data_IF_188983788693
#
_entry.id   IF_188983788693
#
_cell.length_a   1.000
_cell.length_b   1.000
_cell.length_c   1.000
_cell.angle_alpha   90.00
_cell.angle_beta   90.00
_cell.angle_gamma   90.00
#
_symmetry.space_group_name_H-M   'P 1'
#
loop_
_entity.id
_entity.type
_entity.pdbx_description
1 polymer ?
#
# COMPACT_ATOMS: atom_id res chain seq x y z
N UNK A 1 16.21 -14.29 -11.14
CA UNK A 1 15.49 -13.10 -9.70
C UNK A 1 14.15 -14.22 -9.60
N UNK A 2 13.40 -14.91 -8.22
CA UNK A 2 12.21 -15.20 -8.16
C UNK A 2 11.42 -14.14 -7.08
N UNK A 3 10.50 -13.71 -6.82
CA UNK A 3 9.73 -12.16 -6.59
C UNK A 3 8.36 -12.53 -6.14
N UNK A 4 8.31 -12.50 -4.72
CA UNK A 4 6.65 -12.45 -3.83
C UNK A 4 6.53 -11.04 -4.41
N UNK A 5 5.04 -11.11 -5.28
CA UNK A 5 3.89 -9.58 -4.64
C UNK A 5 3.27 -9.56 -4.27
N UNK A 6 2.57 -9.59 -2.90
CA UNK A 6 2.13 -9.13 -2.33
C UNK A 6 1.22 -7.78 -2.36
N UNK A 7 -0.34 -8.22 -2.75
CA UNK A 7 -0.94 -7.06 -2.73
C UNK A 7 -1.75 -7.15 -1.47
N UNK A 8 -2.39 -5.64 -0.75
CA UNK A 8 -3.10 -5.76 0.30
C UNK A 8 -4.42 -4.41 -0.16
N UNK A 9 -5.33 -4.58 0.60
CA UNK A 9 -6.48 -3.42 0.78
C UNK A 9 -7.92 -3.58 -0.28
N UNK A 10 -7.72 -2.56 -0.71
CA UNK A 10 -9.02 -3.09 -1.61
C UNK A 10 -8.89 -3.63 -2.96
N UNK A 11 -9.67 -4.24 -3.96
CA UNK A 11 -9.10 -4.87 -5.36
C UNK A 11 -9.35 -3.51 -6.02
N UNK A 12 -8.97 -2.48 -6.19
CA UNK A 12 -9.77 -0.99 -7.06
C UNK A 12 -8.58 -1.29 -8.27
N UNK A 13 -9.26 -0.35 -8.94
CA UNK A 13 -8.38 -0.02 -10.28
C UNK A 13 -7.40 -0.88 -10.88
N UNK A 14 -7.62 -1.91 -11.07
CA UNK A 14 -6.80 -3.66 -11.59
C UNK A 14 -6.62 -2.63 -13.16
N UNK A 15 -7.61 -2.22 -13.87
CA UNK A 15 -7.52 -2.14 -15.30
C UNK A 15 -6.42 -0.67 -15.86
N UNK A 16 -6.17 -0.06 -14.56
CA UNK A 16 -5.35 1.21 -15.14
C UNK A 16 -3.94 0.97 -14.71
N UNK A 17 -3.56 -0.19 -13.66
CA UNK A 17 -2.21 -0.57 -13.20
C UNK A 17 -1.72 -1.18 -14.10
N UNK A 18 -2.35 -2.40 -14.60
CA UNK A 18 -2.23 -3.95 -14.75
C UNK A 18 -1.31 -3.56 -16.08
N UNK A 19 -1.01 -2.59 -17.41
CA UNK A 19 0.07 -2.24 -18.35
C UNK A 19 0.95 -1.95 -17.39
N UNK A 20 1.27 -1.18 -16.91
CA UNK A 20 2.43 -0.56 -16.22
C UNK A 20 3.44 -1.34 -15.48
N UNK A 21 2.11 -2.30 -14.37
CA UNK A 21 2.44 -3.10 -13.62
C UNK A 21 3.14 -4.47 -14.61
N UNK A 22 2.41 -4.98 -15.21
CA UNK A 22 3.48 -5.93 -16.59
C UNK A 22 4.39 -5.60 -16.91
N UNK A 23 4.70 -4.17 -17.60
CA UNK A 23 5.86 -3.55 -18.49
C UNK A 23 7.41 -2.99 -17.55
N UNK A 24 6.79 -2.77 -16.18
CA UNK A 24 7.87 -2.93 -15.50
C UNK A 24 8.06 -3.67 -14.11
N UNK A 25 7.58 -4.60 -14.06
CA UNK A 25 7.44 -5.48 -13.07
C UNK A 25 7.88 -7.03 -13.49
N UNK A 26 6.23 -7.28 -14.02
CA UNK A 26 5.58 -8.81 -14.03
C UNK A 26 7.13 -9.29 -15.24
N UNK A 27 7.16 -8.70 -16.04
CA UNK A 27 7.46 -9.22 -17.34
C UNK A 27 9.15 -9.24 -17.53
N UNK A 28 9.73 -8.65 -16.26
CA UNK A 28 11.02 -8.45 -15.61
C UNK A 28 12.14 -9.80 -15.21
N UNK A 29 11.09 -10.37 -13.88
CA UNK A 29 11.41 -11.08 -13.40
C UNK A 29 9.69 -12.25 -13.48
N UNK A 30 10.79 -13.09 -12.65
CA UNK A 30 9.70 -14.61 -12.22
C UNK A 30 9.01 -14.10 -11.08
N UNK A 31 7.55 -13.77 -11.22
CA UNK A 31 6.82 -13.29 -9.90
C UNK A 31 5.64 -14.29 -9.48
N UNK A 32 5.88 -14.31 -8.21
CA UNK A 32 4.34 -15.04 -7.75
C UNK A 32 3.40 -13.96 -7.29
N UNK A 33 2.47 -13.93 -7.20
CA UNK A 33 1.45 -12.96 -7.09
C UNK A 33 0.19 -13.49 -5.89
N UNK A 34 0.55 -12.73 -4.39
CA UNK A 34 -0.05 -13.04 -3.61
C UNK A 34 -1.13 -12.04 -3.24
N UNK A 35 -2.33 -11.82 -2.96
CA UNK A 35 -3.26 -10.71 -2.79
C UNK A 35 -4.28 -11.22 -1.88
N UNK A 36 -4.44 -10.07 -0.24
CA UNK A 36 -5.46 -10.34 0.75
C UNK A 36 -6.34 -8.90 0.60
N UNK A 37 -7.37 -8.94 0.10
CA UNK A 37 -8.52 -8.57 -0.36
C UNK A 37 -9.76 -7.77 0.37
N UNK A 38 -9.90 -6.28 0.69
CA UNK A 38 -11.32 -6.57 1.88
C UNK A 38 -12.40 -6.56 0.51
N UNK A 39 -12.93 -7.76 0.28
CA UNK A 39 -14.15 -7.59 -0.58
C UNK A 39 -15.26 -8.71 0.31
N UNK A 40 -16.78 -8.06 -0.01
CA UNK A 40 -17.38 -9.12 0.17
C UNK A 40 -18.86 -8.63 -0.82
N UNK A 41 -19.53 -9.07 -1.74
CA UNK A 41 -20.50 -8.91 -2.08
C UNK A 41 -21.26 -7.70 -2.25
N UNK A 42 -21.17 -7.41 -0.56
CA UNK A 42 -21.74 -6.30 -0.30
C UNK A 42 -21.47 -5.51 -0.71
N UNK A 43 -20.36 -4.79 -1.20
CA UNK A 43 -19.78 -4.16 -2.00
C UNK A 43 -20.12 -3.78 -2.79
N UNK A 44 -20.83 -4.34 -4.34
CA UNK A 44 -21.71 -4.25 -5.11
C UNK A 44 -22.31 -2.95 -4.93
N UNK A 45 -22.02 -1.75 -6.35
CA UNK A 45 -22.82 -0.78 -6.36
C UNK A 45 -22.50 0.28 -5.27
N UNK A 46 -21.16 -0.07 -4.38
CA UNK A 46 -20.58 1.02 -3.40
C UNK A 46 -19.80 1.71 -4.23
N UNK A 47 -19.53 3.33 -3.78
CA UNK A 47 -18.33 4.00 -4.17
C UNK A 47 -17.08 2.97 -4.15
N UNK A 48 -16.08 3.32 -5.06
CA UNK A 48 -14.52 2.05 -5.14
C UNK A 48 -13.68 3.84 -3.84
N UNK A 49 -13.72 4.83 -4.07
CA UNK A 49 -13.11 5.81 -3.39
C UNK A 49 -14.63 6.68 -2.54
N UNK A 50 -14.33 7.46 -1.96
CA UNK A 50 -14.87 8.79 -1.16
C UNK A 50 -15.40 9.57 -1.99
N UNK A 51 -13.98 9.91 -2.91
CA UNK A 51 -13.72 11.19 -3.55
C UNK A 51 -14.42 10.87 -5.40
N UNK A 52 -14.68 9.47 -5.55
CA UNK A 52 -15.06 8.95 -7.19
C UNK A 52 -16.05 8.37 -6.96
N UNK A 53 -17.22 8.47 -8.27
CA UNK A 53 -18.01 8.14 -8.48
C UNK A 53 -18.20 6.43 -9.63
N UNK A 54 -16.77 6.20 -9.69
CA UNK A 54 -17.06 4.34 -9.49
C UNK A 54 -17.51 3.68 -8.38
N UNK A 55 -18.70 2.84 -9.11
CA UNK A 55 -18.68 1.80 -8.34
C UNK A 55 -18.06 0.18 -8.41
N UNK A 56 -18.51 -0.07 -7.82
CA UNK A 56 -18.22 -1.75 -7.52
C UNK A 56 -18.86 -2.82 -8.42
N UNK A 57 -18.44 -3.68 -9.34
CA UNK A 57 -19.42 -4.21 -10.26
C UNK A 57 -19.53 -5.99 -9.62
N UNK A 58 -20.16 -6.63 -9.86
CA UNK A 58 -20.56 -7.88 -9.49
C UNK A 58 -19.25 -8.86 -10.27
N UNK A 59 -18.99 -8.22 -11.25
CA UNK A 59 -17.67 -9.45 -11.82
C UNK A 59 -16.30 -9.04 -11.23
N UNK A 60 -16.60 -8.18 -10.78
CA UNK A 60 -15.01 -7.72 -10.34
C UNK A 60 -13.67 -8.65 -9.96
N UNK A 61 -14.00 -9.24 -8.87
CA UNK A 61 -13.12 -10.08 -8.45
C UNK A 61 -12.69 -11.47 -9.54
N UNK A 62 -13.35 -11.55 -10.44
CA UNK A 62 -13.61 -12.88 -11.59
C UNK A 62 -12.78 -12.04 -12.76
N UNK A 63 -12.92 -10.51 -12.97
CA UNK A 63 -12.17 -9.63 -13.91
C UNK A 63 -10.55 -9.80 -13.46
N UNK A 64 -10.67 -9.65 -12.36
CA UNK A 64 -9.13 -9.43 -11.57
C UNK A 64 -8.47 -10.70 -11.70
N UNK A 65 -8.70 -11.35 -11.55
CA UNK A 65 -8.46 -13.12 -11.31
C UNK A 65 -7.95 -12.93 -12.74
N UNK A 66 -8.71 -12.79 -13.50
CA UNK A 66 -8.67 -12.71 -15.47
C UNK A 66 -7.06 -12.09 -15.81
N UNK A 67 -7.09 -10.66 -15.19
CA UNK A 67 -6.03 -9.94 -15.66
C UNK A 67 -4.41 -10.19 -14.79
N UNK A 68 -4.72 -10.71 -13.27
CA UNK A 68 -3.34 -11.09 -13.10
C UNK A 68 -3.73 -12.91 -12.49
N UNK A 69 -2.66 -13.27 -12.51
CA UNK A 69 -2.37 -14.66 -12.54
C UNK A 69 -1.82 -15.20 -11.02
N UNK A 70 -2.84 -15.01 -10.11
CA UNK A 70 -2.57 -14.50 -8.64
C UNK A 70 -1.94 -16.64 -8.61
N UNK A 71 -1.18 -16.71 -7.50
CA UNK A 71 -0.77 -17.91 -6.79
C UNK A 71 -1.77 -18.11 -5.67
N UNK A 72 -2.04 -17.30 -4.91
CA UNK A 72 -2.54 -17.12 -4.03
C UNK A 72 -3.96 -15.82 -3.71
N UNK A 73 -5.03 -15.91 -3.43
CA UNK A 73 -5.71 -14.66 -2.83
C UNK A 73 -7.02 -15.07 -2.08
N UNK A 74 -7.02 -14.26 -0.96
CA UNK A 74 -7.70 -14.10 -0.21
C UNK A 74 -8.90 -13.08 -0.52
N UNK A 75 -10.02 -13.01 -0.02
CA UNK A 75 -11.27 -12.10 -0.42
C UNK A 75 -11.56 -12.29 1.23
N UNK A 76 -11.82 -11.25 2.10
CA UNK A 76 -11.97 -11.04 3.58
C UNK A 76 -13.43 -9.47 3.23
N UNK A 77 -14.51 -10.00 3.90
CA UNK A 77 -15.39 -8.54 4.43
C UNK A 77 -14.61 -7.53 5.54
N UNK A 78 -14.64 -6.38 5.49
CA UNK A 78 -14.16 -6.07 6.09
C UNK A 78 -14.30 -5.46 7.56
N UNK A 79 -13.50 -6.07 8.65
CA UNK A 79 -13.62 -6.70 10.00
C UNK A 79 -13.99 -5.32 10.55
N UNK A 80 -14.55 -5.35 11.95
CA UNK A 80 -14.95 -4.23 12.97
C UNK A 80 -13.39 -4.27 13.66
N UNK A 81 -12.67 -3.59 13.73
CA UNK A 81 -11.69 -3.09 15.05
C UNK A 81 -11.93 -2.31 15.70
N UNK A 82 -12.06 -2.91 16.99
CA UNK A 82 -12.15 -2.48 18.65
C UNK A 82 -11.20 -1.12 18.59
N UNK A 83 -11.97 -0.12 18.79
CA UNK A 83 -10.67 1.15 18.49
C UNK A 83 -11.13 2.17 20.02
N UNK A 84 -12.01 1.31 21.10
CA UNK A 84 -12.12 1.99 21.99
C UNK A 84 -11.61 2.63 23.29
N UNK A 85 -10.41 1.88 23.39
CA UNK A 85 -9.24 1.72 24.34
C UNK A 85 -8.34 3.07 23.45
N UNK A 86 -8.36 3.75 22.25
CA UNK A 86 -7.41 4.72 21.71
C UNK A 86 -8.25 6.36 21.86
N UNK A 87 -7.21 7.01 22.60
CA UNK A 87 -7.53 8.65 22.68
C UNK A 87 -7.90 8.97 21.08
N UNK A 88 -8.71 9.26 20.32
CA UNK A 88 -9.31 10.04 19.14
C UNK A 88 -9.08 11.93 19.14
N UNK A 89 -7.84 11.65 19.91
CA UNK A 89 -7.34 13.69 19.48
C UNK A 89 -5.79 13.25 18.63
N UNK A 90 -5.38 14.19 18.00
CA UNK A 90 -4.34 13.90 17.50
C UNK A 90 -3.24 14.48 18.49
N UNK A 91 -1.91 13.87 18.42
CA UNK A 91 -0.40 14.13 19.14
C UNK A 91 0.39 15.25 18.44
N UNK A 92 -0.62 15.73 17.31
CA UNK A 92 0.21 16.49 16.41
C UNK A 92 -0.27 17.79 16.56
N UNK A 93 0.39 19.29 16.84
CA UNK A 93 0.51 20.29 16.94
C UNK A 93 -0.32 20.86 15.59
N UNK A 94 0.22 20.48 14.60
CA UNK A 94 -0.62 21.20 13.22
C UNK A 94 -1.95 20.49 12.70
N UNK A 95 -2.40 19.38 13.57
CA UNK A 95 -3.56 18.28 13.67
C UNK A 95 -4.43 18.62 15.02
N UNK A 96 -4.30 19.43 16.01
CA UNK A 96 -5.10 19.56 16.46
C UNK A 96 -6.70 20.43 15.94
N UNK A 97 -6.61 20.26 14.93
CA UNK A 97 -8.16 20.44 14.54
C UNK A 97 -9.37 19.33 13.90
N UNK A 98 -8.50 18.07 13.81
CA UNK A 98 -9.13 16.87 13.69
C UNK A 98 -10.26 16.50 14.29
N UNK A 99 -11.56 16.48 14.08
CA UNK A 99 -12.66 15.89 14.79
C UNK A 99 -12.28 14.37 15.21
N UNK A 100 -13.27 14.20 16.62
CA UNK A 100 -12.55 12.72 16.83
C UNK A 100 -13.50 11.93 16.21
N UNK A 101 -14.36 11.95 15.23
CA UNK A 101 -15.03 10.62 14.03
C UNK A 101 -13.44 10.84 12.84
N UNK A 102 -13.15 11.82 12.42
CA UNK A 102 -11.87 11.46 11.81
C UNK A 102 -10.80 10.91 11.90
N UNK A 103 -10.26 10.89 13.49
CA UNK A 103 -9.10 10.45 14.54
C UNK A 103 -9.82 8.89 13.88
N UNK A 104 -11.05 8.87 14.15
CA UNK A 104 -11.65 7.40 14.76
C UNK A 104 -11.75 6.54 13.04
N UNK A 105 -11.80 6.97 12.03
CA UNK A 105 -11.43 6.64 10.98
C UNK A 105 -10.34 6.92 10.17
N UNK A 106 -9.28 7.21 10.76
CA UNK A 106 -8.08 7.72 10.45
C UNK A 106 -7.24 5.96 10.76
N UNK A 107 -7.31 5.87 12.41
CA UNK A 107 -7.11 4.69 13.92
C UNK A 107 -7.83 3.63 12.86
N UNK A 108 -9.06 3.23 12.01
CA UNK A 108 -9.57 2.06 11.62
C UNK A 108 -8.86 1.89 10.47
N UNK A 109 -8.81 2.84 9.68
CA UNK A 109 -7.91 3.16 8.54
C UNK A 109 -6.51 2.60 8.25
N UNK A 110 -5.79 3.06 9.45
CA UNK A 110 -4.70 2.53 9.83
C UNK A 110 -4.62 0.59 10.05
N UNK A 111 -5.50 0.38 11.41
CA UNK A 111 -5.79 -0.94 11.45
C UNK A 111 -5.74 -2.13 10.22
N UNK A 112 -7.02 -1.31 9.27
CA UNK A 112 -7.59 -2.37 8.42
C UNK A 112 -5.87 -2.70 7.42
N UNK A 113 -5.58 -1.57 6.88
CA UNK A 113 -4.23 -1.48 6.26
C UNK A 113 -3.09 -2.20 6.18
N UNK A 114 -2.75 -2.20 7.85
CA UNK A 114 -1.86 -2.73 8.21
C UNK A 114 -2.50 -4.24 8.52
N UNK A 115 -3.33 -5.20 8.96
CA UNK A 115 -3.51 -6.04 9.05
C UNK A 115 -3.82 -6.74 7.54
N UNK A 116 -3.98 -5.86 6.75
CA UNK A 116 -4.58 -6.63 5.11
C UNK A 116 -2.61 -6.72 5.21
N UNK A 117 -1.96 -5.81 4.99
CA UNK A 117 -0.66 -5.88 4.62
C UNK A 117 0.16 -7.20 5.21
N UNK A 118 -0.41 -7.38 6.69
CA UNK A 118 0.06 -8.90 7.06
C UNK A 118 0.05 -9.80 6.55
N UNK A 119 -1.79 -9.93 6.64
CA UNK A 119 -2.36 -11.19 6.06
C UNK A 119 -2.19 -11.70 4.42
N UNK A 120 -1.89 -10.33 3.75
CA UNK A 120 -1.03 -10.70 2.17
C UNK A 120 0.43 -11.47 2.69
N UNK A 121 1.00 -10.93 3.15
CA UNK A 121 2.28 -11.95 3.62
C UNK A 121 2.32 -13.23 4.25
N UNK A 122 1.20 -13.73 4.93
CA UNK A 122 1.23 -14.72 5.34
C UNK A 122 0.59 -15.77 4.68
N UNK A 123 0.14 -15.04 2.86
CA UNK A 123 0.06 -16.16 2.56
C UNK A 123 0.80 -16.51 1.47
N UNK A 124 2.52 -16.50 1.78
CA UNK A 124 3.53 -16.94 0.83
C UNK A 124 3.49 -18.19 1.87
N UNK A 125 4.10 -19.36 1.57
CA UNK A 125 3.87 -20.37 2.14
C UNK A 125 5.45 -20.83 2.54
N UNK A 126 6.48 -20.28 1.75
CA UNK A 126 8.02 -20.73 1.66
C UNK A 126 8.68 -19.32 1.31
N UNK A 127 8.31 -17.86 2.44
CA UNK A 127 8.93 -16.47 2.23
C UNK A 127 10.64 -16.30 1.72
N UNK A 128 11.54 -17.44 2.00
CA UNK A 128 12.54 -17.91 2.13
C UNK A 128 12.96 -17.88 0.84
N UNK A 129 12.20 -18.74 -0.56
CA UNK A 129 12.54 -18.89 -1.61
C UNK A 129 12.64 -17.62 -2.63
N UNK A 130 12.18 -16.80 -2.09
CA UNK A 130 12.20 -15.53 -2.74
C UNK A 130 13.63 -14.92 -2.81
N UNK A 131 14.11 -14.30 -3.66
CA UNK A 131 15.50 -13.11 -3.46
C UNK A 131 14.50 -11.81 -3.16
N UNK A 132 13.56 -11.22 -3.27
CA UNK A 132 12.59 -10.24 -2.98
C UNK A 132 11.41 -10.74 -2.45
N UNK A 133 10.62 -9.59 -1.96
CA UNK A 133 9.26 -9.44 -1.57
C UNK A 133 8.54 -8.19 -1.62
N UNK A 134 8.03 -7.71 -2.07
CA UNK A 134 7.27 -6.30 -2.78
C UNK A 134 6.22 -6.53 -2.18
N UNK A 135 6.24 -5.73 -1.10
CA UNK A 135 4.66 -5.13 -0.80
C UNK A 135 3.74 -3.80 -1.34
N UNK A 136 2.84 -4.11 -2.18
CA UNK A 136 2.11 -3.02 -2.96
C UNK A 136 0.60 -2.79 -2.62
N UNK A 137 -0.03 -1.83 -2.80
CA UNK A 137 -1.45 -1.46 -3.18
C UNK A 137 -1.61 -1.48 -4.32
N UNK A 138 -2.74 -2.43 -4.91
CA UNK A 138 -3.43 -2.56 -6.28
C UNK A 138 -3.39 -1.34 -6.82
N UNK A 139 -3.55 0.08 -6.80
CA UNK A 139 -3.85 0.94 -7.36
C UNK A 139 -2.75 1.82 -7.25
N UNK A 140 -1.46 1.23 -8.05
CA UNK A 140 -0.07 1.87 -8.10
C UNK A 140 0.64 1.74 -9.13
N UNK A 141 0.59 2.62 -10.02
CA UNK A 141 0.74 2.87 -11.19
C UNK A 141 2.78 3.23 -11.37
N UNK A 142 3.02 2.47 -12.11
CA UNK A 142 4.69 2.24 -11.99
C UNK A 142 5.29 3.10 -13.33
N UNK A 143 5.99 4.17 -13.20
CA UNK A 143 6.62 4.86 -14.18
C UNK A 143 7.96 4.52 -14.67
N UNK A 144 8.29 3.43 -14.43
CA UNK A 144 9.57 3.49 -14.71
C UNK A 144 10.10 1.72 -14.44
N UNK A 145 11.05 1.06 -14.83
CA UNK A 145 11.23 -0.55 -14.35
C UNK A 145 12.06 -0.15 -13.08
N UNK A 146 11.62 -1.25 -11.87
CA UNK A 146 11.94 -1.78 -11.25
C UNK A 146 13.29 -2.46 -11.01
N UNK A 147 14.78 -1.77 -10.93
CA UNK A 147 15.81 -2.56 -10.98
C UNK A 147 15.96 -3.30 -9.37
N UNK A 148 15.84 -4.57 -9.30
CA UNK A 148 16.36 -5.10 -8.09
C UNK A 148 17.41 -5.07 -7.94
N UNK A 149 18.43 -5.77 -9.07
CA UNK A 149 20.04 -5.98 -9.36
C UNK A 149 20.62 -4.74 -8.23
N UNK A 150 20.12 -3.72 -8.07
CA UNK A 150 21.15 -2.84 -7.23
C UNK A 150 20.16 -2.57 -5.90
N UNK A 151 19.81 -3.53 -5.72
CA UNK A 151 18.88 -3.48 -3.83
C UNK A 151 19.80 -4.37 -2.74
N UNK A 152 20.10 -3.81 -1.53
CA UNK A 152 20.83 -4.96 -0.81
C UNK A 152 19.56 -5.69 -0.23
N UNK A 153 20.04 -7.10 -0.23
CA UNK A 153 18.70 -7.70 0.50
C UNK A 153 18.84 -7.65 1.78
N UNK A 154 19.86 -7.18 2.75
CA UNK A 154 19.62 -6.72 4.29
C UNK A 154 18.93 -5.36 4.71
N UNK A 155 18.63 -4.96 3.77
CA UNK A 155 17.84 -3.38 3.85
C UNK A 155 16.35 -3.63 3.47
N UNK A 156 15.59 -2.84 4.36
CA UNK A 156 14.16 -2.35 4.17
C UNK A 156 13.64 -1.11 3.09
N UNK A 157 13.42 -1.69 1.94
CA UNK A 157 13.22 -0.25 0.73
C UNK A 157 12.15 0.48 0.93
N UNK A 158 11.92 1.19 1.67
CA UNK A 158 10.57 2.14 1.29
C UNK A 158 10.54 3.63 0.86
N UNK A 159 9.20 3.39 0.14
CA UNK A 159 8.65 4.43 -0.73
C UNK A 159 8.80 5.79 -0.12
N UNK A 160 9.43 6.58 -0.65
CA UNK A 160 10.32 8.06 -0.37
C UNK A 160 8.00 8.82 -0.24
N UNK A 161 7.91 9.32 0.62
CA UNK A 161 6.66 10.06 0.90
C UNK A 161 6.83 11.77 0.28
N UNK A 162 7.70 12.06 -0.40
CA UNK A 162 7.82 13.51 -1.11
C UNK A 162 6.96 13.70 -2.19
N UNK A 163 5.66 12.60 -2.22
CA UNK A 163 4.74 13.03 -2.81
C UNK A 163 3.40 12.86 -2.17
N UNK A 164 3.47 12.19 -1.04
CA UNK A 164 2.45 12.68 -0.04
C UNK A 164 2.78 13.72 0.79
N UNK A 165 3.51 14.73 0.25
CA UNK A 165 3.50 16.12 1.75
C UNK A 165 4.65 16.03 1.76
N UNK A 166 5.10 17.39 1.59
CA UNK A 166 6.68 18.08 1.60
C UNK A 166 7.56 17.47 3.10
N UNK A 167 6.89 17.31 4.10
CA UNK A 167 7.61 16.75 5.13
C UNK A 167 7.29 15.34 5.46
N UNK A 168 6.91 14.60 4.20
CA UNK A 168 6.56 12.91 4.55
C UNK A 168 7.81 11.70 4.23
N UNK A 169 8.74 12.11 4.61
CA UNK A 169 9.56 10.77 4.67
C UNK A 169 9.13 9.09 4.08
N UNK A 170 8.37 9.10 4.81
CA UNK A 170 7.96 7.66 4.46
C UNK A 170 6.42 7.36 4.12
N UNK A 171 6.50 6.64 2.78
CA UNK A 171 4.69 6.51 2.54
C UNK A 171 5.30 4.55 2.53
N UNK A 172 3.57 4.15 2.50
CA UNK A 172 3.14 3.11 3.20
C UNK A 172 2.18 2.36 1.91
N UNK A 173 2.46 2.50 0.67
CA UNK A 173 2.07 1.72 -0.38
C UNK A 173 2.65 1.16 -0.99
N UNK A 174 4.01 1.07 -1.11
CA UNK A 174 5.32 0.42 -1.65
C UNK A 174 6.09 0.46 -0.75
N UNK A 175 6.77 -1.20 -0.74
CA UNK A 175 8.10 -1.54 0.00
C UNK A 175 8.39 -2.90 -0.89
N UNK A 176 10.17 -2.88 -0.55
CA UNK A 176 10.62 -3.78 -1.12
C UNK A 176 11.88 -4.65 -0.74
N UNK A 177 12.26 -5.83 0.25
CA UNK A 177 12.66 -5.95 0.92
C UNK A 177 12.99 -8.16 1.17
N UNK A 178 13.85 -8.37 1.02
CA UNK A 178 14.09 -10.07 1.68
C UNK A 178 12.83 -10.36 2.80
N UNK A 179 13.00 -11.35 3.01
CA UNK A 179 12.03 -12.45 4.21
C UNK A 179 11.92 -11.78 5.66
N UNK A 180 13.63 -11.56 5.63
CA UNK A 180 13.48 -11.05 6.93
C UNK A 180 13.30 -9.06 7.52
N UNK A 181 13.85 -8.72 6.63
CA UNK A 181 13.28 -7.99 7.09
C UNK A 181 11.74 -6.90 6.37
N UNK A 182 10.91 -7.77 5.43
CA UNK A 182 9.60 -7.60 5.50
C UNK A 182 8.66 -8.69 6.54
N UNK A 183 9.14 -8.96 6.89
CA UNK A 183 8.51 -10.16 8.12
C UNK A 183 8.38 -8.72 9.40
N UNK A 184 9.29 -7.55 9.51
CA UNK A 184 8.95 -6.85 10.46
C UNK A 184 8.00 -5.94 9.69
N UNK A 185 8.40 -5.25 8.41
CA UNK A 185 7.33 -4.53 7.88
C UNK A 185 5.79 -5.11 7.85
N UNK A 186 5.85 -6.27 7.76
CA UNK A 186 4.41 -7.01 7.86
C UNK A 186 3.64 -6.97 9.21
N UNK A 187 4.87 -7.25 10.15
CA UNK A 187 4.01 -7.16 11.36
C UNK A 187 3.79 -5.66 12.26
N UNK A 188 3.93 -4.83 11.57
CA UNK A 188 3.45 -2.76 12.11
C UNK A 188 2.22 -3.32 12.69
N UNK A 189 1.41 -4.09 11.86
CA UNK A 189 -0.32 -3.63 12.75
C UNK A 189 -0.11 -4.42 14.23
N UNK A 190 0.45 -5.07 14.75
CA UNK A 190 0.89 -5.91 16.16
C UNK A 190 1.71 -4.50 16.90
N UNK A 191 2.07 -3.71 16.40
CA UNK A 191 2.81 -2.34 17.10
C UNK A 191 1.09 -0.87 17.04
N UNK A 192 0.60 -1.16 16.36
CA UNK A 192 0.04 0.03 16.04
C UNK A 192 -1.01 0.69 17.15
N UNK A 193 -1.27 -0.43 18.21
CA UNK A 193 -1.81 0.10 19.57
C UNK A 193 -1.19 0.59 20.41
N UNK A 194 0.41 0.10 20.58
CA UNK A 194 1.13 0.51 21.65
C UNK A 194 1.33 2.48 21.16
N UNK A 195 1.04 2.41 19.92
CA UNK A 195 1.94 3.99 18.97
C UNK A 195 0.85 4.98 19.19
N UNK A 196 -0.72 4.36 19.37
CA UNK A 196 -1.52 5.05 18.99
C UNK A 196 -2.88 5.32 20.21
N UNK A 197 -1.75 4.83 21.41
CA UNK A 197 -3.22 4.57 22.45
C UNK A 197 -3.35 6.09 22.89
N UNK A 198 -2.15 6.84 23.15
CA UNK A 198 -2.33 8.69 23.70
C UNK A 198 -2.82 9.28 22.74
N UNK A 199 -3.22 8.77 21.76
CA UNK A 199 -3.50 9.46 20.29
C UNK A 199 -2.83 9.82 18.91
N UNK A 200 -2.88 10.18 18.00
CA UNK A 200 -2.74 9.34 16.32
C UNK A 200 -1.20 10.75 15.94
N UNK A 201 -0.48 9.87 16.05
CA UNK A 201 0.80 10.82 15.82
C UNK A 201 1.32 10.88 14.30
N UNK A 202 1.62 11.62 13.70
CA UNK A 202 2.14 11.51 12.33
C UNK A 202 2.85 10.05 11.43
N UNK A 203 2.01 9.73 10.40
CA UNK A 203 2.60 8.32 10.00
C UNK A 203 4.53 8.31 9.86
N UNK A 204 4.60 9.24 9.57
CA UNK A 204 6.49 9.44 9.73
C UNK A 204 7.04 9.57 11.06
N UNK A 205 6.44 9.99 11.74
CA UNK A 205 6.82 10.19 13.45
C UNK A 205 6.57 8.42 13.93
N UNK A 206 5.68 8.29 13.87
CA UNK A 206 5.09 6.51 13.83
C UNK A 206 6.61 5.77 13.66
N UNK A 207 6.60 6.18 11.66
CA UNK A 207 7.73 5.01 11.89
C UNK A 207 9.14 5.06 12.55
N UNK A 208 9.43 6.06 12.24
CA UNK A 208 10.60 6.48 12.87
C UNK A 208 10.96 6.43 14.38
N UNK A 209 9.65 5.98 15.30
CA UNK A 209 9.72 5.55 16.46
C UNK A 209 9.82 4.05 16.29
N UNK A 210 8.93 3.42 15.45
CA UNK A 210 8.44 2.40 15.62
C UNK A 210 10.18 1.22 14.97
N UNK A 211 10.73 1.91 13.70
CA UNK A 211 12.37 1.42 13.09
C UNK A 211 12.91 1.80 14.28
N UNK A 212 13.14 2.47 14.91
CA UNK A 212 14.61 2.73 16.06
C UNK A 212 14.10 2.06 17.07
N UNK A 213 13.39 1.43 17.69
CA UNK A 213 12.93 0.83 18.76
C UNK A 213 12.75 -0.59 18.68
N UNK A 214 11.46 -1.22 18.14
CA UNK A 214 10.50 -2.55 18.44
C UNK A 214 11.31 -3.07 17.10
N UNK A 215 11.52 -2.29 16.20
CA UNK A 215 12.03 -2.63 14.23
C UNK A 215 13.26 -2.25 14.28
N UNK A 216 13.93 -2.39 14.68
CA UNK A 216 15.56 -2.03 14.51
C UNK A 216 15.96 -2.84 13.08
N UNK A 217 15.44 -2.58 12.29
CA UNK A 217 15.63 -3.18 10.80
C UNK A 217 16.33 -1.79 9.82
N UNK A 218 17.74 -2.16 9.45
CA UNK A 218 18.51 -1.72 8.01
C UNK A 218 17.37 -1.35 7.64
N UNK A 219 17.35 0.54 7.43
CA UNK A 219 15.99 0.89 5.81
C UNK A 219 17.05 1.95 5.18
N UNK A 220 15.72 2.19 4.28
CA UNK A 220 16.34 3.12 3.05
C UNK A 220 15.34 4.06 2.81
N UNK A 221 14.98 4.94 2.71
CA UNK A 221 13.75 5.98 1.54
C UNK A 221 14.49 5.44 0.20
N UNK A 222 13.70 5.02 -0.83
CA UNK A 222 13.94 4.80 -2.45
C UNK A 222 12.90 5.41 -2.77
N UNK A 223 12.99 6.02 -3.94
CA UNK A 223 12.18 6.04 -5.29
C UNK A 223 11.88 5.42 -6.34
N UNK A 224 11.15 4.45 -6.06
CA UNK A 224 10.60 3.55 -6.75
C UNK A 224 10.20 3.89 -8.53
N UNK A 225 10.15 5.11 -8.44
CA UNK A 225 8.92 5.80 -9.56
C UNK A 225 7.35 5.10 -9.52
N UNK A 226 6.45 4.47 -8.24
CA UNK A 226 5.29 4.16 -8.22
C UNK A 226 4.81 5.15 -7.84
N UNK A 227 3.62 4.72 -7.83
CA UNK A 227 2.48 6.55 -7.64
C UNK A 227 1.34 5.88 -7.36
N UNK A 228 0.66 5.89 -6.11
CA UNK A 228 -0.84 5.92 -6.31
C UNK A 228 -1.71 6.94 -6.77
N UNK A 229 -2.43 6.18 -8.06
CA UNK A 229 -3.09 6.93 -8.67
C UNK A 229 -4.36 7.48 -8.05
N UNK A 230 -3.73 9.33 -8.32
CA UNK A 230 -4.29 10.30 -7.72
C UNK A 230 -6.01 10.42 -8.14
N UNK A 231 -6.90 11.39 -7.57
CA UNK A 231 -8.21 11.51 -7.56
C UNK A 231 -8.40 12.47 -9.37
N UNK A 232 -7.48 13.21 -9.53
CA UNK A 232 -7.29 14.07 -10.89
C UNK A 232 -7.09 13.26 -11.68
N UNK A 233 -6.10 12.28 -12.22
CA UNK A 233 -6.25 11.19 -12.81
C UNK A 233 -7.02 10.33 -13.13
N UNK A 234 -8.39 9.97 -12.45
CA UNK A 234 -9.17 9.58 -13.02
C UNK A 234 -10.52 10.58 -14.07
N UNK A 235 -10.33 11.78 -13.89
CA UNK A 235 -10.82 12.80 -14.70
C UNK A 235 -10.00 12.81 -15.94
N UNK A 236 -9.13 12.21 -16.13
CA UNK A 236 -8.24 12.15 -17.77
C UNK A 236 -8.12 10.80 -18.67
N UNK A 237 -8.56 9.66 -17.49
CA UNK A 237 -9.10 8.41 -18.11
C UNK A 237 -10.02 8.55 -18.73
N UNK A 238 -10.77 9.11 -18.50
CA UNK A 238 -12.50 9.31 -19.53
C UNK A 238 -12.08 9.88 -20.72
N UNK A 239 -11.60 10.44 -21.00
CA UNK A 239 -11.28 11.05 -22.42
C UNK A 239 -10.32 10.30 -23.02
N UNK A 240 -9.91 9.59 -23.65
CA UNK A 240 -9.05 8.78 -24.56
C UNK A 240 -8.49 9.54 -25.11
N UNK A 241 -7.18 10.17 -24.21
CA UNK A 241 -5.63 11.01 -24.64
C UNK A 241 -4.89 9.99 -24.71
N UNK A 242 -3.78 10.46 -25.80
CA UNK A 242 -2.65 9.64 -25.44
C UNK A 242 -1.50 10.42 -24.33
N UNK A 243 -0.99 9.68 -23.10
CA UNK A 243 -0.60 9.99 -22.60
C UNK A 243 0.74 11.09 -23.60
N UNK A 244 0.54 12.45 -22.76
CA UNK A 244 1.51 13.43 -22.93
C UNK A 244 2.34 13.38 -22.18
N UNK A 245 3.52 13.12 -22.58
CA UNK A 245 4.94 13.07 -22.08
C UNK A 245 5.21 14.64 -21.98
N UNK A 246 4.85 15.37 -21.09
CA UNK A 246 5.26 16.79 -21.19
C UNK A 246 4.42 17.04 -20.45
N UNK A 247 4.59 16.94 -18.36
CA UNK A 247 4.13 18.46 -18.18
C UNK A 247 4.13 17.95 -16.24
N UNK A 248 5.08 17.46 -15.93
CA UNK A 248 6.12 17.62 -14.33
C UNK A 248 7.05 18.84 -14.63
N UNK A 249 6.25 19.71 -14.59
CA UNK A 249 7.24 21.39 -14.15
C UNK A 249 7.83 20.73 -12.68
N UNK A 250 8.96 20.41 -12.98
CA UNK A 250 9.86 20.55 -11.35
C UNK A 250 9.71 22.23 -10.92
N UNK A 251 9.52 22.16 -10.15
CA UNK A 251 9.89 23.38 -9.55
C UNK A 251 10.83 22.87 -8.52
N UNK A 252 12.25 24.13 -9.00
CA UNK A 252 13.08 23.72 -8.45
C UNK A 252 13.28 24.27 -6.80
#
# INVERSE_FOLDING_TARGET
>A
MKIALCFFGLPRYSDYIISTLKQHLLNLYNVDIYAHFWWSDDMIGKFKHRACTDVWEANTIEHLKNLIPFKKIVLESQIHFDISHFKPISNEPDLKHLTVEVCKDTLFGLKSKWYSTNQSFQLIDKPEEYDYIIISRLDCDYSKPIDLSILNPNILYIQDGFRSGWDRGYNDIFTIGHVDTIKYYADIYKYIDKYHIDGIPHMHTFFEKLLKTDIPVPHQLYSFGVWMLHESMFKHYRKGAPYLTNQIKFIH
#
